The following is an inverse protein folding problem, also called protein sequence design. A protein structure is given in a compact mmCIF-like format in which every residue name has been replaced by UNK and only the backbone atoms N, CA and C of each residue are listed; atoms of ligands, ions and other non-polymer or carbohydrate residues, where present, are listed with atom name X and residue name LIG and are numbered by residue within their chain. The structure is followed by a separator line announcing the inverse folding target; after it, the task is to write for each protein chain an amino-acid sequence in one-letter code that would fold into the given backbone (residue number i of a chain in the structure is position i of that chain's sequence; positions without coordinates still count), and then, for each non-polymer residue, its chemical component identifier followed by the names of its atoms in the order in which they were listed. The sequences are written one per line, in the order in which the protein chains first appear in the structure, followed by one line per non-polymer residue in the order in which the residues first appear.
data_IF_429200030865
#
_entry.id   IF_429200030865
#
_cell.length_a   1.000
_cell.length_b   1.000
_cell.length_c   1.000
_cell.angle_alpha   90.00
_cell.angle_beta   90.00
_cell.angle_gamma   90.00
#
_symmetry.space_group_name_H-M   'P 1'
#
loop_
_entity.id
_entity.type
_entity.pdbx_description
1 polymer ?
#
# COMPACT_ATOMS: atom_id res chain seq x y z
N UNK A 1 -27.70 -9.43 -9.33
CA UNK A 1 -26.23 -9.69 -9.72
C UNK A 1 -25.71 -10.03 -9.07
N UNK A 2 -25.12 -11.77 -8.72
CA UNK A 2 -24.35 -12.78 -8.04
C UNK A 2 -23.43 -12.72 -7.46
N UNK A 3 -23.13 -13.31 -6.46
CA UNK A 3 -21.55 -13.33 -6.22
C UNK A 3 -20.67 -13.94 -7.14
N UNK A 4 -19.66 -13.39 -7.34
CA UNK A 4 -18.24 -14.87 -8.03
C UNK A 4 -17.33 -15.32 -7.28
N UNK A 5 -17.05 -16.48 -8.01
CA UNK A 5 -15.90 -17.01 -7.38
C UNK A 5 -14.92 -16.48 -7.41
N UNK A 6 -13.30 -16.67 -6.64
CA UNK A 6 -12.22 -16.10 -7.27
C UNK A 6 -12.04 -16.70 -8.22
N UNK A 7 -11.31 -16.75 -9.50
CA UNK A 7 -11.20 -17.80 -10.95
C UNK A 7 -9.88 -18.59 -10.27
N UNK A 8 -8.71 -18.37 -9.64
CA UNK A 8 -7.87 -19.18 -9.21
C UNK A 8 -8.06 -19.94 -8.33
N UNK A 9 -8.96 -19.54 -7.28
CA UNK A 9 -9.21 -20.42 -6.53
C UNK A 9 -9.98 -21.72 -6.94
N UNK A 10 -10.98 -21.26 -7.87
CA UNK A 10 -11.66 -22.45 -8.17
C UNK A 10 -11.11 -23.12 -9.47
N UNK A 11 -9.37 -22.95 -10.20
CA UNK A 11 -8.89 -23.76 -10.57
C UNK A 11 -7.83 -24.61 -9.95
N UNK A 12 -7.69 -24.23 -8.56
CA UNK A 12 -6.62 -25.07 -7.44
C UNK A 12 -7.00 -26.51 -7.51
N UNK A 13 -5.76 -27.18 -7.92
CA UNK A 13 -6.14 -28.67 -7.53
C UNK A 13 -5.95 -29.42 -9.05
N UNK A 14 -6.29 -27.94 -10.54
CA UNK A 14 -6.00 -28.99 -11.36
C UNK A 14 -5.18 -28.06 -12.49
N UNK A 15 -5.62 -26.48 -12.65
CA UNK A 15 -4.39 -26.00 -13.72
C UNK A 15 -3.13 -25.10 -12.77
N UNK A 16 -3.91 -24.45 -11.20
CA UNK A 16 -3.31 -24.26 -10.42
C UNK A 16 -3.06 -24.74 -9.35
N UNK A 17 -1.65 -24.54 -8.88
CA UNK A 17 -0.96 -25.45 -7.72
C UNK A 17 -0.73 -24.20 -6.82
N UNK A 18 -0.86 -24.99 -5.65
CA UNK A 18 -0.77 -24.24 -3.87
C UNK A 18 0.69 -23.21 -4.16
N UNK A 19 0.32 -21.91 -3.32
CA UNK A 19 1.59 -20.81 -3.57
C UNK A 19 2.06 -21.88 -2.25
N UNK A 20 1.78 -22.11 -1.11
CA UNK A 20 2.57 -22.89 0.23
C UNK A 20 2.30 -23.98 -0.31
N UNK A 21 3.66 -25.11 0.06
CA UNK A 21 3.77 -26.49 -0.66
C UNK A 21 4.47 -27.00 1.12
N UNK A 22 3.72 -27.68 1.87
CA UNK A 22 4.30 -28.23 3.45
C UNK A 22 3.45 -29.07 4.10
N UNK A 23 3.67 -29.54 4.86
CA UNK A 23 2.58 -30.43 5.52
C UNK A 23 3.43 -30.48 7.02
N UNK A 24 2.49 -30.02 7.88
CA UNK A 24 2.22 -29.54 9.29
C UNK A 24 1.31 -30.59 10.39
N UNK A 25 1.64 -31.30 11.46
CA UNK A 25 0.36 -31.28 12.12
C UNK A 25 -0.30 -30.75 13.39
N UNK A 26 -1.96 -30.97 13.35
CA UNK A 26 -2.61 -30.09 13.55
C UNK A 26 -2.04 -28.45 14.53
N UNK A 27 -1.14 -29.02 15.64
CA UNK A 27 -0.84 -28.47 16.54
C UNK A 27 0.48 -26.92 16.10
N UNK A 28 0.97 -27.15 15.28
CA UNK A 28 2.16 -26.86 14.10
C UNK A 28 1.35 -25.66 13.07
N UNK A 29 0.14 -26.54 12.67
CA UNK A 29 0.09 -25.63 10.94
C UNK A 29 -0.19 -24.34 11.53
N UNK A 30 -0.88 -23.63 12.74
CA UNK A 30 -1.28 -22.37 12.79
C UNK A 30 -0.50 -21.52 13.10
N UNK A 31 1.21 -22.22 13.41
CA UNK A 31 2.36 -21.52 13.54
C UNK A 31 3.09 -20.92 12.58
N UNK A 32 2.78 -22.12 11.26
CA UNK A 32 3.97 -21.89 10.15
C UNK A 32 2.73 -20.97 9.11
N UNK A 33 1.61 -21.07 9.40
CA UNK A 33 0.75 -20.38 8.63
C UNK A 33 1.13 -19.13 8.93
N UNK A 34 0.86 -18.57 10.46
CA UNK A 34 1.17 -17.34 10.25
C UNK A 34 2.55 -16.90 10.38
N UNK A 35 3.67 -17.27 10.01
CA UNK A 35 4.62 -17.36 9.71
C UNK A 35 5.15 -17.35 8.57
N UNK A 36 4.07 -17.60 7.32
CA UNK A 36 4.07 -17.71 5.58
C UNK A 36 3.18 -16.38 5.26
N UNK A 37 1.91 -16.05 6.33
CA UNK A 37 1.48 -14.64 5.92
C UNK A 37 2.61 -13.44 6.34
N UNK A 38 3.08 -13.69 7.35
CA UNK A 38 4.17 -12.33 7.86
C UNK A 38 5.27 -12.19 6.94
N UNK A 39 5.39 -13.45 6.60
CA UNK A 39 6.99 -13.55 5.43
C UNK A 39 6.56 -12.79 4.28
N UNK A 40 4.52 -13.25 3.59
CA UNK A 40 4.39 -12.81 2.28
C UNK A 40 4.29 -11.44 2.90
N UNK A 41 3.71 -10.42 3.61
CA UNK A 41 3.64 -9.23 4.21
C UNK A 41 5.11 -8.33 4.12
N UNK A 42 6.22 -9.31 4.72
CA UNK A 42 7.08 -8.39 4.88
C UNK A 42 7.92 -8.25 3.23
N UNK A 43 8.14 -9.70 2.42
CA UNK A 43 8.58 -9.63 0.93
C UNK A 43 7.92 -8.69 0.48
N UNK A 44 6.25 -8.56 0.27
CA UNK A 44 5.74 -7.74 -0.60
C UNK A 44 6.28 -6.03 -0.58
N UNK A 45 6.12 -5.87 0.72
CA UNK A 45 6.72 -4.68 1.49
C UNK A 45 8.24 -4.07 1.03
N UNK A 46 9.48 -5.09 1.35
CA UNK A 46 10.85 -4.84 0.87
C UNK A 46 10.72 -4.86 -0.67
N UNK A 47 10.33 -5.94 -1.14
CA UNK A 47 10.61 -6.22 -3.02
C UNK A 47 9.68 -5.18 -3.66
N UNK A 48 8.79 -4.16 -2.93
CA UNK A 48 7.86 -3.35 -4.02
C UNK A 48 8.93 -2.74 -5.14
N UNK A 49 10.27 -2.38 -5.01
CA UNK A 49 10.84 -1.80 -6.09
C UNK A 49 11.14 -2.53 -7.26
N UNK A 50 11.42 -4.36 -6.98
CA UNK A 50 12.16 -5.10 -7.87
C UNK A 50 10.49 -5.67 -8.40
N UNK A 51 9.21 -5.19 -7.92
CA UNK A 51 8.00 -5.64 -8.78
C UNK A 51 7.97 -7.20 -8.71
N UNK A 52 7.87 -7.23 -7.30
CA UNK A 52 7.40 -8.64 -6.57
C UNK A 52 5.88 -9.19 -7.01
N UNK A 53 5.92 -10.34 -7.43
CA UNK A 53 4.94 -10.38 -8.05
C UNK A 53 3.66 -11.85 -6.72
N UNK A 54 4.57 -13.05 -6.74
CA UNK A 54 4.21 -14.32 -5.64
C UNK A 54 5.20 -14.56 -5.59
N UNK A 55 5.52 -15.38 -3.99
CA UNK A 55 6.40 -16.44 -3.38
C UNK A 55 5.96 -17.91 -3.37
N UNK A 56 6.14 -18.47 -4.07
CA UNK A 56 6.44 -19.90 -3.58
C UNK A 56 7.47 -20.34 -2.12
N UNK A 57 6.48 -20.52 -1.21
CA UNK A 57 7.14 -21.47 -0.06
C UNK A 57 6.94 -22.72 -0.08
N UNK A 58 8.13 -23.76 0.20
CA UNK A 58 8.13 -25.72 0.22
C UNK A 58 8.99 -25.75 1.74
N UNK A 59 8.50 -26.36 2.09
CA UNK A 59 9.05 -25.94 4.21
C UNK A 59 9.31 -28.03 3.62
N UNK A 60 10.61 -28.04 4.15
CA UNK A 60 11.18 -29.38 4.42
C UNK A 60 11.14 -29.54 5.88
N UNK A 61 11.78 -30.79 6.75
CA UNK A 61 11.47 -30.75 8.18
C UNK A 61 12.73 -29.81 8.41
N UNK A 62 14.01 -29.76 8.25
CA UNK A 62 15.05 -28.84 8.78
C UNK A 62 15.30 -27.15 6.98
N UNK A 63 14.79 -27.77 6.20
CA UNK A 63 14.85 -26.70 5.28
C UNK A 63 13.41 -25.83 4.89
N UNK A 64 13.57 -24.86 4.51
CA UNK A 64 12.88 -23.39 4.10
C UNK A 64 13.48 -22.87 2.50
N UNK A 65 12.82 -23.37 1.75
CA UNK A 65 12.87 -22.98 0.24
C UNK A 65 11.60 -22.15 0.02
N UNK A 66 12.30 -20.97 -0.73
CA UNK A 66 11.66 -19.66 -1.31
C UNK A 66 12.08 -19.76 -2.37
N UNK A 67 11.04 -19.53 -3.64
CA UNK A 67 10.94 -19.33 -4.84
C UNK A 67 10.44 -17.62 -5.29
N UNK A 68 10.99 -16.86 -5.41
CA UNK A 68 10.54 -15.22 -5.41
C UNK A 68 10.28 -15.15 -6.77
N UNK A 69 9.31 -15.20 -7.44
CA UNK A 69 8.80 -14.41 -8.36
C UNK A 69 9.03 -13.21 -8.78
N UNK A 70 9.67 -12.45 -9.56
CA UNK A 70 10.04 -11.11 -9.58
C UNK A 70 10.23 -10.63 -11.15
N UNK A 71 10.02 -9.44 -11.17
CA UNK A 71 9.92 -8.56 -12.82
C UNK A 71 10.95 -8.15 -13.26
N UNK A 72 12.47 -8.02 -12.15
CA UNK A 72 13.30 -7.17 -12.19
C UNK A 72 14.49 -7.90 -10.79
N UNK A 73 15.03 -9.62 -11.58
CA UNK A 73 15.42 -9.84 -10.66
C UNK A 73 16.63 -9.60 -10.31
N UNK A 74 17.60 -8.49 -11.09
CA UNK A 74 18.57 -7.67 -10.57
C UNK A 74 19.14 -6.84 -9.38
N UNK A 75 17.43 -6.39 -9.50
CA UNK A 75 17.40 -5.52 -8.11
C UNK A 75 17.82 -6.32 -6.70
N UNK A 76 17.01 -7.94 -7.03
CA UNK A 76 17.15 -8.73 -6.06
C UNK A 76 18.48 -9.31 -5.58
N UNK A 77 18.97 -9.77 -6.55
CA UNK A 77 20.40 -10.10 -6.74
C UNK A 77 21.65 -9.11 -6.33
N UNK A 78 21.54 -7.95 -6.48
CA UNK A 78 22.58 -7.02 -6.41
C UNK A 78 23.74 -6.86 -6.81
N UNK A 79 24.88 -6.20 -7.00
CA UNK A 79 26.34 -6.07 -7.33
C UNK A 79 26.91 -7.69 -7.01
N UNK A 80 27.65 -8.55 -7.51
CA UNK A 80 27.81 -10.18 -7.22
C UNK A 80 27.38 -11.07 -6.15
N UNK A 81 25.98 -10.79 -5.80
CA UNK A 81 24.74 -11.83 -5.49
C UNK A 81 24.47 -11.44 -3.88
N UNK A 82 25.30 -10.12 -3.44
CA UNK A 82 25.30 -9.65 -2.03
C UNK A 82 23.79 -9.03 -1.59
N UNK A 83 22.79 -9.19 -2.74
CA UNK A 83 21.52 -8.85 -2.12
C UNK A 83 20.78 -9.89 -1.64
N UNK A 84 21.25 -11.08 -2.37
CA UNK A 84 20.28 -12.84 -1.88
C UNK A 84 20.90 -12.76 -0.88
N UNK A 85 22.42 -12.54 -0.27
CA UNK A 85 22.87 -12.93 1.39
C UNK A 85 22.23 -12.16 2.34
N UNK A 86 22.33 -10.86 2.37
CA UNK A 86 21.65 -9.73 2.62
C UNK A 86 19.84 -10.25 3.55
N UNK A 87 19.62 -10.60 2.09
CA UNK A 87 17.87 -11.07 2.10
C UNK A 87 17.90 -12.10 2.96
N UNK A 88 18.66 -13.16 3.12
CA UNK A 88 18.61 -14.56 3.98
C UNK A 88 19.10 -14.10 5.25
N UNK A 89 20.34 -13.59 5.80
CA UNK A 89 20.02 -13.18 6.84
C UNK A 89 19.26 -12.01 7.09
N UNK A 90 18.24 -11.50 6.69
CA UNK A 90 17.20 -10.17 6.86
C UNK A 90 15.93 -11.41 7.19
N UNK A 91 15.82 -12.47 6.54
CA UNK A 91 14.47 -13.72 6.89
C UNK A 91 15.08 -14.39 7.87
N UNK A 92 16.45 -14.85 8.12
CA UNK A 92 16.80 -15.34 9.12
C UNK A 92 16.38 -14.93 10.87
N UNK A 93 17.15 -13.32 10.35
CA UNK A 93 16.64 -12.90 11.93
C UNK A 93 15.00 -12.33 11.88
N UNK A 94 14.46 -12.28 11.20
CA UNK A 94 12.67 -12.09 10.79
C UNK A 94 12.09 -13.15 11.89
N UNK A 95 12.48 -15.07 11.52
CA UNK A 95 12.11 -16.07 11.65
C UNK A 95 12.32 -16.14 13.46
N UNK A 96 13.77 -15.61 13.42
CA UNK A 96 14.14 -15.82 14.97
C UNK A 96 13.27 -15.13 15.98
N UNK A 97 13.11 -13.51 15.64
CA UNK A 97 12.06 -12.64 16.31
C UNK A 97 10.89 -12.79 16.59
N UNK A 98 10.31 -13.45 15.40
CA UNK A 98 8.97 -13.99 15.35
C UNK A 98 8.63 -15.30 16.27
N UNK A 99 10.09 -16.08 16.12
CA UNK A 99 9.89 -17.64 17.14
C UNK A 99 10.03 -17.08 18.44
N UNK A 100 11.19 -16.41 18.65
CA UNK A 100 10.85 -15.44 20.14
C UNK A 100 9.93 -14.91 20.95
N UNK A 101 9.01 -13.76 20.17
CA UNK A 101 8.91 -12.67 20.54
C UNK A 101 6.68 -13.72 21.02
N UNK A 102 7.07 -15.29 20.25
CA UNK A 102 5.72 -16.21 20.93
C UNK A 102 6.24 -16.83 22.07
N UNK A 103 7.51 -17.08 22.80
CA UNK A 103 8.10 -17.78 23.33
C UNK A 103 7.58 -17.45 24.81
N UNK A 104 7.32 -15.84 25.09
CA UNK A 104 6.89 -15.79 26.58
C UNK A 104 5.83 -16.10 26.79
N UNK A 105 4.52 -17.10 25.71
CA UNK A 105 3.20 -17.20 26.52
C UNK A 105 3.22 -18.35 26.06
N UNK A 106 4.12 -19.22 26.03
CA UNK A 106 4.39 -20.79 25.54
C UNK A 106 4.89 -21.77 26.26
N UNK A 107 4.37 -23.10 27.06
CA UNK A 107 4.84 -23.51 28.34
C UNK A 107 5.94 -24.21 27.61
N UNK A 108 7.11 -24.59 28.20
CA UNK A 108 8.79 -25.02 28.99
C UNK A 108 8.75 -26.06 28.19
N UNK A 109 8.03 -26.84 27.64
CA UNK A 109 8.52 -28.29 27.29
C UNK A 109 8.83 -28.12 25.18
N UNK A 110 8.64 -26.92 24.77
CA UNK A 110 8.87 -26.74 23.45
C UNK A 110 10.14 -26.63 23.37
N UNK A 111 11.17 -26.41 24.01
CA UNK A 111 12.65 -25.62 23.60
C UNK A 111 13.69 -26.53 23.15
N UNK A 112 13.36 -27.55 22.63
CA UNK A 112 14.74 -28.40 22.41
C UNK A 112 14.83 -29.02 20.74
N UNK A 113 13.68 -28.96 20.09
CA UNK A 113 13.49 -29.11 18.36
C UNK A 113 13.34 -27.64 17.61
N UNK A 114 14.01 -26.59 17.74
CA UNK A 114 14.20 -25.45 16.85
C UNK A 114 15.64 -25.78 15.76
N UNK A 115 15.94 -26.89 14.98
CA UNK A 115 17.16 -27.26 14.75
C UNK A 115 16.78 -25.77 13.71
N UNK A 116 18.20 -25.61 13.53
CA UNK A 116 18.96 -24.57 12.31
C UNK A 116 17.91 -24.74 10.87
N UNK A 117 16.89 -24.03 11.34
CA UNK A 117 15.50 -24.32 9.65
C UNK A 117 16.78 -23.33 8.82
N UNK A 118 17.60 -23.93 7.92
CA UNK A 118 18.27 -23.45 6.42
C UNK A 118 17.39 -22.84 5.60
N UNK A 119 17.56 -21.70 5.18
CA UNK A 119 16.67 -21.20 4.11
C UNK A 119 17.29 -20.84 2.93
N UNK A 120 16.62 -21.24 2.13
CA UNK A 120 17.37 -21.28 0.36
C UNK A 120 16.49 -20.27 -0.03
N UNK A 121 16.71 -19.48 -0.53
CA UNK A 121 16.45 -18.57 -2.09
C UNK A 121 16.75 -18.10 -3.41
N UNK A 122 15.71 -18.82 -4.15
CA UNK A 122 15.70 -19.02 -5.45
C UNK A 122 14.99 -18.04 -6.11
N UNK A 123 15.53 -16.67 -7.01
CA UNK A 123 14.75 -15.82 -7.44
C UNK A 123 14.37 -16.06 -8.92
N UNK A 124 13.09 -15.91 -9.46
CA UNK A 124 12.35 -17.02 -10.51
C UNK A 124 12.26 -15.52 -11.49
N UNK A 125 13.22 -14.96 -12.92
CA UNK A 125 12.38 -14.00 -13.32
C UNK A 125 11.28 -14.34 -13.77
N UNK A 126 10.00 -13.21 -13.41
CA UNK A 126 8.34 -13.57 -14.63
C UNK A 126 9.04 -13.25 -16.00
N UNK A 127 8.92 -13.96 -16.99
CA UNK A 127 8.79 -14.34 -18.52
C UNK A 127 8.03 -13.43 -19.02
N UNK A 128 7.06 -13.17 -18.84
CA UNK A 128 6.81 -11.72 -19.60
C UNK A 128 5.82 -11.15 -18.51
N UNK A 129 6.23 -9.87 -17.70
CA UNK A 129 5.54 -8.78 -17.18
C UNK A 129 3.96 -8.30 -17.70
N UNK A 130 3.84 -8.26 -18.62
CA UNK A 130 2.71 -8.05 -19.37
C UNK A 130 1.52 -8.86 -19.29
N UNK A 131 1.75 -10.53 -19.06
CA UNK A 131 0.76 -11.11 -19.28
C UNK A 131 0.32 -11.54 -17.50
N UNK A 132 0.97 -11.09 -16.75
CA UNK A 132 0.59 -11.29 -15.37
C UNK A 132 -0.17 -9.90 -14.89
N UNK A 133 -1.59 -10.21 -13.87
CA UNK A 133 -2.65 -9.65 -13.95
C UNK A 133 -2.49 -9.05 -12.44
N UNK A 134 -1.56 -9.47 -11.70
CA UNK A 134 -1.08 -8.68 -10.65
C UNK A 134 -0.10 -7.31 -10.67
N UNK A 135 0.82 -7.25 -11.77
CA UNK A 135 1.70 -6.18 -12.31
C UNK A 135 0.76 -5.27 -13.64
N UNK A 136 -0.37 -5.66 -13.91
CA UNK A 136 -0.94 -4.86 -14.93
C UNK A 136 -1.99 -3.89 -13.54
N UNK A 137 -2.41 -4.85 -13.09
CA UNK A 137 -3.36 -4.25 -11.90
C UNK A 137 -2.60 -3.12 -11.12
N UNK A 138 -1.49 -3.32 -10.94
CA UNK A 138 -0.11 -2.30 -10.02
C UNK A 138 -0.16 -1.12 -10.75
N UNK A 139 -0.17 -1.28 -11.99
CA UNK A 139 0.50 -0.20 -12.99
C UNK A 139 -0.83 0.45 -13.42
N UNK A 140 -1.95 -0.18 -13.89
CA UNK A 140 -2.78 0.68 -13.97
C UNK A 140 -3.46 1.72 -12.81
N UNK A 141 -3.23 0.88 -11.58
CA UNK A 141 -3.34 1.91 -10.33
C UNK A 141 -2.35 2.85 -10.01
N UNK A 142 -1.07 2.57 -10.89
CA UNK A 142 0.09 3.84 -10.49
C UNK A 142 -0.06 5.02 -11.45
N UNK A 143 -0.75 4.61 -12.93
CA UNK A 143 -1.16 5.44 -13.98
C UNK A 143 -2.53 6.18 -13.11
N UNK A 144 -3.79 5.87 -12.38
CA UNK A 144 -4.80 6.49 -12.16
C UNK A 144 -4.67 7.07 -10.64
N UNK A 145 -3.09 7.24 -9.55
CA UNK A 145 -2.44 7.72 -8.89
C UNK A 145 -1.92 9.35 -9.69
N UNK A 146 -1.17 8.95 -10.87
CA UNK A 146 -0.69 10.05 -11.62
C UNK A 146 -1.92 11.02 -12.00
N UNK A 147 -3.31 10.45 -12.28
CA UNK A 147 -4.12 11.19 -12.71
C UNK A 147 -4.12 10.79 -14.18
N UNK A 148 -3.66 10.04 -14.61
CA UNK A 148 -3.88 9.56 -15.99
C UNK A 148 -5.89 9.22 -16.27
N UNK A 149 -6.75 9.82 -17.35
CA UNK A 149 -7.57 9.53 -17.58
C UNK A 149 -7.52 7.96 -17.20
N UNK A 150 -8.82 7.40 -16.25
CA UNK A 150 -9.06 5.87 -16.07
C UNK A 150 -9.61 5.28 -17.51
N UNK A 151 -10.13 5.21 -18.39
CA UNK A 151 -10.25 4.82 -20.40
C UNK A 151 -8.94 4.54 -20.71
N UNK A 152 -8.54 5.74 -20.71
CA UNK A 152 -6.76 5.65 -21.62
C UNK A 152 -5.93 4.57 -20.77
N UNK A 153 -5.89 4.73 -19.39
CA UNK A 153 -4.86 4.22 -18.54
C UNK A 153 -5.05 2.41 -18.70
N UNK A 154 -6.60 2.31 -18.71
CA UNK A 154 -7.46 0.89 -19.09
C UNK A 154 -6.98 0.22 -20.45
N UNK A 155 -7.22 1.26 -21.37
CA UNK A 155 -7.24 0.48 -22.91
C UNK A 155 -5.73 0.25 -23.38
N UNK A 156 -5.07 1.37 -22.52
CA UNK A 156 -3.23 1.08 -23.07
C UNK A 156 -2.90 -0.26 -22.02
N UNK A 157 -3.35 -0.74 -21.09
CA UNK A 157 -2.95 -1.78 -20.71
C UNK A 157 -3.35 -3.03 -21.16
N UNK A 158 -4.93 -3.09 -21.75
CA UNK A 158 -5.39 -4.21 -22.53
C UNK A 158 -4.94 -4.23 -23.87
N UNK A 159 -4.27 -3.44 -24.65
CA UNK A 159 -3.87 -3.43 -25.66
C UNK A 159 -1.94 -3.93 -25.39
N UNK A 160 -1.54 -3.61 -24.49
CA UNK A 160 -0.23 -4.34 -23.98
C UNK A 160 -0.68 -5.44 -23.55
N UNK A 161 -1.52 -6.40 -23.12
CA UNK A 161 -1.94 -7.67 -22.61
C UNK A 161 -1.92 -8.31 -24.01
N UNK A 162 -2.93 -7.82 -24.54
CA UNK A 162 -3.26 -8.66 -26.12
C UNK A 162 -2.22 -8.74 -26.67
N UNK A 163 -1.11 -7.79 -27.09
CA UNK A 163 0.07 -7.52 -27.53
C UNK A 163 1.12 -8.49 -27.29
N UNK A 164 1.00 -8.92 -25.90
CA UNK A 164 2.13 -9.61 -25.24
C UNK A 164 1.08 -11.51 -25.72
N UNK A 165 0.34 -11.57 -26.28
CA UNK A 165 -0.25 -12.76 -26.54
C UNK A 165 -1.55 -13.25 -26.18
N UNK A 166 -2.18 -12.43 -25.07
CA UNK A 166 -3.09 -13.31 -23.99
C UNK A 166 -4.31 -13.23 -24.85
N UNK A 167 -5.36 -14.20 -25.00
CA UNK A 167 -6.41 -14.59 -25.45
C UNK A 167 -7.60 -13.48 -25.28
N UNK A 168 -7.41 -13.03 -23.96
CA UNK A 168 -8.71 -12.26 -23.45
C UNK A 168 -8.07 -11.34 -22.22
N UNK A 169 -8.44 -10.14 -21.79
CA UNK A 169 -8.01 -9.67 -21.02
C UNK A 169 -9.45 -8.51 -20.50
N UNK A 170 -9.62 -8.97 -18.67
CA UNK A 170 -10.83 -8.02 -18.29
C UNK A 170 -10.41 -6.96 -17.22
N UNK A 171 -10.65 -5.63 -17.30
CA UNK A 171 -10.38 -5.05 -16.26
C UNK A 171 -11.71 -4.42 -15.67
N UNK A 172 -11.76 -4.56 -14.21
CA UNK A 172 -12.94 -3.99 -13.60
C UNK A 172 -12.37 -2.47 -12.49
N UNK A 173 -13.09 -1.64 -13.20
CA UNK A 173 -12.37 -0.62 -12.05
C UNK A 173 -13.97 0.01 -11.49
N UNK A 174 -13.73 0.08 -10.15
CA UNK A 174 -14.49 0.35 -9.41
C UNK A 174 -14.12 1.38 -7.96
N UNK A 175 -15.25 2.49 -8.06
CA UNK A 175 -14.95 3.50 -7.26
C UNK A 175 -15.53 4.84 -7.96
N UNK A 176 -15.26 6.03 -7.39
CA UNK A 176 -15.37 7.52 -8.22
C UNK A 176 -14.20 7.57 -9.36
N UNK A 177 -15.19 6.91 -10.24
CA UNK A 177 -13.95 7.23 -11.54
C UNK A 177 -14.03 8.80 -11.92
N UNK A 178 -12.42 9.01 -12.21
CA UNK A 178 -12.12 10.48 -12.54
C UNK A 178 -13.11 11.64 -11.15
N UNK A 179 -13.11 11.45 -10.41
CA UNK A 179 -13.22 12.12 -8.96
C UNK A 179 -14.95 11.98 -9.00
N UNK A 180 -15.72 11.54 -10.17
CA UNK A 180 -17.31 11.54 -10.20
C UNK A 180 -17.95 11.48 -8.73
N UNK A 181 -19.29 11.88 -8.12
CA UNK A 181 -19.64 12.26 -7.12
C UNK A 181 -20.42 10.82 -6.67
N UNK A 182 -20.64 9.86 -7.58
CA UNK A 182 -21.21 8.43 -7.45
C UNK A 182 -20.41 7.72 -7.29
N UNK A 183 -19.83 6.66 -7.19
CA UNK A 183 -18.88 5.70 -7.60
C UNK A 183 -19.71 4.19 -8.29
N UNK A 184 -18.83 4.15 -9.51
CA UNK A 184 -19.68 3.34 -10.29
C UNK A 184 -18.85 2.37 -10.43
N UNK A 185 -19.02 1.33 -11.10
CA UNK A 185 -17.97 0.38 -11.70
C UNK A 185 -17.98 0.10 -13.50
N UNK A 186 -16.85 0.31 -13.93
CA UNK A 186 -16.48 0.25 -15.33
C UNK A 186 -15.69 -0.74 -15.95
N UNK A 187 -16.13 -1.75 -16.59
CA UNK A 187 -15.86 -2.98 -17.16
C UNK A 187 -15.35 -2.47 -18.39
N UNK A 188 -13.80 -2.74 -18.56
CA UNK A 188 -13.16 -3.19 -20.03
C UNK A 188 -12.90 -4.14 -20.19
N UNK A 189 -13.15 -4.85 -21.57
CA UNK A 189 -13.12 -6.50 -22.09
C UNK A 189 -12.31 -6.04 -23.27
N UNK A 190 -11.70 -7.32 -23.50
CA UNK A 190 -11.06 -7.54 -24.96
C UNK A 190 -10.61 -8.90 -25.12
N UNK A 191 -11.38 -9.39 -26.21
CA UNK A 191 -10.96 -11.12 -26.48
C UNK A 191 -12.24 -12.05 -25.35
N UNK A 192 -11.62 -13.46 -25.39
CA UNK A 192 -12.56 -14.03 -24.93
C UNK A 192 -11.72 -14.63 -23.34
N UNK A 193 -12.86 -14.60 -22.34
CA UNK A 193 -12.88 -14.92 -21.28
C UNK A 193 -13.47 -15.99 -20.70
N UNK A 194 -13.12 -17.15 -20.66
CA UNK A 194 -14.07 -18.90 -19.89
C UNK A 194 -14.10 -18.32 -18.16
N UNK A 195 -15.23 -17.57 -17.70
CA UNK A 195 -14.60 -17.90 -16.42
C UNK A 195 -15.40 -19.14 -15.36
N UNK A 196 -16.52 -20.08 -16.35
CA UNK A 196 -16.95 -21.32 -15.98
C UNK A 196 -16.24 -22.31 -16.30
N UNK A 197 -15.02 -21.99 -17.22
CA UNK A 197 -14.57 -23.56 -17.79
C UNK A 197 -13.43 -23.68 -16.94
N UNK A 198 -13.11 -24.73 -16.22
CA UNK A 198 -11.91 -25.06 -15.07
C UNK A 198 -10.69 -25.15 -15.75
N UNK A 199 -10.67 -25.98 -16.35
CA UNK A 199 -9.71 -26.46 -17.94
C UNK A 199 -8.95 -25.31 -18.44
N UNK A 200 -9.42 -23.73 -18.33
CA UNK A 200 -8.56 -22.85 -19.12
C UNK A 200 -7.81 -21.98 -18.00
N UNK A 201 -6.45 -21.47 -18.43
CA UNK A 201 -5.93 -20.82 -17.65
C UNK A 201 -6.04 -19.05 -17.33
N UNK A 202 -6.61 -19.14 -16.51
CA UNK A 202 -6.32 -17.28 -16.07
C UNK A 202 -6.45 -17.30 -14.77
N UNK A 203 -5.60 -16.04 -14.94
CA UNK A 203 -4.69 -15.37 -13.92
C UNK A 203 -5.45 -14.20 -13.79
N UNK A 204 -5.71 -13.62 -12.34
CA UNK A 204 -6.70 -13.05 -11.78
C UNK A 204 -5.77 -12.41 -10.27
N UNK A 205 -6.30 -11.23 -10.13
CA UNK A 205 -5.56 -10.38 -9.29
C UNK A 205 -6.50 -8.93 -8.82
N UNK A 206 -6.40 -9.13 -7.48
CA UNK A 206 -6.91 -7.77 -7.10
C UNK A 206 -5.74 -7.29 -6.83
N UNK A 207 -6.00 -5.44 -7.05
CA UNK A 207 -5.23 -4.33 -6.30
C UNK A 207 -5.77 -2.92 -5.80
N UNK A 208 -5.90 -3.30 -4.23
CA UNK A 208 -6.75 -2.35 -3.44
C UNK A 208 -5.72 -0.94 -3.25
N UNK A 209 -5.73 -0.20 -3.60
CA UNK A 209 -4.52 1.63 -3.48
C UNK A 209 -5.50 2.23 -2.54
N UNK A 210 -5.95 2.26 -1.41
CA UNK A 210 -6.49 3.41 -0.71
C UNK A 210 -5.65 4.88 -0.81
N UNK A 211 -6.22 5.82 -1.44
CA UNK A 211 -5.32 7.07 -1.20
C UNK A 211 -5.19 7.31 0.39
N UNK A 212 -4.43 8.59 1.05
CA UNK A 212 -4.61 8.83 2.61
C UNK A 212 -5.96 8.71 2.76
N UNK A 213 -6.35 7.24 3.88
CA UNK A 213 -7.94 7.10 4.36
C UNK A 213 -7.79 6.31 5.47
N UNK A 214 -8.34 6.61 6.60
CA UNK A 214 -8.16 5.54 7.74
C UNK A 214 -8.73 4.07 7.20
N UNK A 215 -7.94 3.15 7.46
CA UNK A 215 -7.95 1.80 7.19
C UNK A 215 -9.57 1.35 7.82
N UNK A 216 -9.88 1.96 8.94
CA UNK A 216 -11.33 1.21 10.03
C UNK A 216 -11.70 2.70 10.67
N UNK A 217 -12.80 2.90 10.74
CA UNK A 217 -13.63 4.04 10.90
C UNK A 217 -14.65 3.42 11.93
N UNK A 218 -14.81 4.18 12.95
CA UNK A 218 -16.23 3.42 14.15
C UNK A 218 -17.46 3.53 13.49
N UNK A 219 -17.61 4.75 12.85
CA UNK A 219 -19.15 5.41 12.24
C UNK A 219 -18.17 5.76 11.19
N UNK A 220 -19.12 5.14 9.92
CA UNK A 220 -19.24 5.77 8.45
C UNK A 220 -19.24 7.15 8.24
N UNK A 221 -20.21 8.10 8.84
CA UNK A 221 -20.57 9.39 9.01
C UNK A 221 -20.45 9.79 10.12
N UNK A 222 -19.43 11.22 10.20
CA UNK A 222 -19.41 12.02 11.29
C UNK A 222 -20.20 13.11 11.63
N UNK A 223 -20.34 13.65 12.82
CA UNK A 223 -21.05 15.60 12.72
C UNK A 223 -19.52 16.11 12.57
N UNK A 224 -20.02 17.27 11.92
CA UNK A 224 -18.70 17.84 11.10
C UNK A 224 -18.39 19.01 12.30
N UNK A 225 -18.85 18.96 13.77
CA UNK A 225 -18.40 19.73 14.91
C UNK A 225 -17.74 20.88 14.11
N UNK A 226 -17.07 21.56 15.87
CA UNK A 226 -16.49 22.84 15.43
C UNK A 226 -14.78 22.76 15.28
N UNK A 227 -14.34 23.68 14.46
CA UNK A 227 -13.11 22.99 14.25
C UNK A 227 -11.99 24.47 14.84
N UNK A 228 -12.87 25.20 15.93
CA UNK A 228 -12.56 26.39 16.66
C UNK A 228 -11.29 26.05 17.57
N UNK A 229 -10.86 26.72 18.61
CA UNK A 229 -9.67 26.22 19.39
C UNK A 229 -8.06 26.46 18.98
N UNK A 230 -7.15 26.34 19.81
CA UNK A 230 -6.01 26.41 19.70
C UNK A 230 -5.23 24.73 20.07
N UNK A 231 -4.10 24.38 19.04
CA UNK A 231 -4.01 23.08 18.90
C UNK A 231 -2.95 22.67 20.42
N UNK A 232 -3.66 21.77 21.61
CA UNK A 232 -3.07 21.68 22.73
C UNK A 232 -2.31 20.53 21.96
N UNK A 233 -2.02 19.54 21.37
CA UNK A 233 -0.97 18.42 20.66
C UNK A 233 -0.66 18.47 19.87
N UNK A 234 0.70 18.25 19.37
CA UNK A 234 1.37 18.26 18.05
C UNK A 234 1.50 19.73 17.80
N UNK A 235 2.08 20.31 18.48
CA UNK A 235 2.34 22.10 18.31
C UNK A 235 3.84 22.37 18.58
N UNK A 236 4.20 21.44 18.90
CA UNK A 236 6.11 21.34 18.49
C UNK A 236 6.60 20.06 17.88
N UNK A 237 7.76 20.48 16.89
CA UNK A 237 8.58 19.77 16.29
C UNK A 237 9.30 18.47 16.72
N UNK A 238 8.85 17.05 16.38
CA UNK A 238 9.13 15.95 17.57
C UNK A 238 10.14 15.17 16.50
N UNK A 239 10.03 15.19 15.78
CA UNK A 239 10.84 14.31 14.78
C UNK A 239 11.77 15.08 13.82
N UNK A 240 11.41 16.03 13.16
CA UNK A 240 12.28 16.99 12.47
C UNK A 240 12.96 17.88 13.02
N UNK A 241 13.98 18.66 12.14
CA UNK A 241 14.49 20.11 12.96
C UNK A 241 13.31 20.88 12.52
N UNK A 242 12.79 21.18 11.35
CA UNK A 242 12.24 22.18 11.10
C UNK A 242 10.82 21.50 10.45
N UNK A 243 9.59 22.78 10.62
CA UNK A 243 8.44 22.48 10.79
C UNK A 243 7.46 23.30 10.36
N UNK A 244 6.26 22.70 9.55
CA UNK A 244 5.36 23.75 9.20
C UNK A 244 4.27 24.02 10.08
N UNK A 245 3.94 24.58 11.28
CA UNK A 245 3.15 25.26 12.03
C UNK A 245 1.66 25.89 11.08
N UNK A 246 0.45 25.22 11.80
CA UNK A 246 -0.92 26.01 11.01
C UNK A 246 -1.09 27.50 12.17
N UNK A 247 -1.28 28.85 11.15
CA UNK A 247 -1.72 29.91 11.78
C UNK A 247 -3.14 29.79 12.33
N UNK A 248 -4.06 29.20 11.23
CA UNK A 248 -5.20 29.14 10.90
C UNK A 248 -5.85 28.33 10.97
N UNK A 249 -6.95 27.63 11.33
CA UNK A 249 -7.92 26.44 11.63
C UNK A 249 -8.64 25.96 10.38
N UNK A 250 -8.64 25.27 9.54
CA UNK A 250 -9.46 24.31 8.58
C UNK A 250 -9.39 23.17 8.12
N UNK A 251 -9.92 22.73 7.24
CA UNK A 251 -9.91 21.18 7.19
C UNK A 251 -8.79 21.32 5.71
N UNK A 252 -7.86 20.22 5.97
CA UNK A 252 -6.50 19.93 4.84
C UNK A 252 -7.17 18.57 4.20
N UNK A 253 -7.44 17.83 3.32
CA UNK A 253 -7.56 17.01 2.30
C UNK A 253 -6.68 15.98 2.27
N UNK A 254 -7.14 14.26 2.25
CA UNK A 254 -5.60 14.03 1.79
C UNK A 254 -5.27 14.36 0.43
N UNK A 255 -5.80 14.91 -0.29
CA UNK A 255 -5.25 15.57 -1.70
C UNK A 255 -4.09 16.80 -1.52
N UNK A 256 -4.73 17.53 -0.70
CA UNK A 256 -3.50 18.96 0.03
C UNK A 256 -2.53 17.87 0.89
N UNK A 257 -2.60 17.54 1.94
CA UNK A 257 -1.70 16.50 2.51
C UNK A 257 -0.54 16.12 1.44
N UNK A 258 -0.77 14.93 0.33
CA UNK A 258 -0.08 14.67 -0.70
C UNK A 258 0.75 15.74 -1.59
N UNK A 259 -0.13 16.85 -1.87
CA UNK A 259 0.58 17.54 -2.89
C UNK A 259 1.45 18.89 -1.92
N UNK A 260 1.58 18.95 -0.88
CA UNK A 260 2.17 19.46 0.17
C UNK A 260 3.44 18.55 0.21
N UNK A 261 3.10 17.55 0.38
CA UNK A 261 4.57 16.35 0.67
C UNK A 261 5.50 16.63 -0.72
N UNK A 262 4.67 16.04 -2.01
CA UNK A 262 5.30 15.74 -3.23
C UNK A 262 5.59 17.22 -3.57
N UNK A 263 5.35 18.79 -3.00
CA UNK A 263 5.77 20.27 -3.30
C UNK A 263 7.64 19.66 -2.74
N UNK A 264 7.10 19.48 -1.48
CA UNK A 264 8.63 19.66 -0.62
C UNK A 264 9.64 18.38 -1.07
N UNK A 265 9.11 17.31 -1.37
CA UNK A 265 10.29 16.11 -1.88
C UNK A 265 10.52 16.32 -3.36
N UNK A 266 10.14 17.42 -4.02
CA UNK A 266 10.36 17.63 -5.28
C UNK A 266 11.53 18.46 -5.46
N UNK A 267 11.03 19.58 -4.15
CA UNK A 267 12.63 20.96 -3.99
C UNK A 267 13.81 20.20 -3.75
N UNK A 268 13.75 19.59 -2.84
CA UNK A 268 14.69 18.50 -2.05
C UNK A 268 15.39 17.63 -2.32
N UNK A 269 14.92 17.44 -3.69
CA UNK A 269 15.75 16.51 -4.73
C UNK A 269 15.13 14.81 -3.94
N UNK A 270 14.84 14.58 -2.80
CA UNK A 270 14.87 13.68 -2.31
C UNK A 270 15.41 13.30 -1.46
N UNK A 271 16.63 14.40 -1.05
CA UNK A 271 17.41 14.74 0.21
C UNK A 271 16.52 14.80 0.99
N UNK A 272 17.09 14.46 2.38
CA UNK A 272 16.59 14.46 3.53
C UNK A 272 15.27 13.67 3.71
N UNK A 273 14.80 13.90 5.15
CA UNK A 273 13.33 12.85 5.37
C UNK A 273 12.32 14.36 5.30
N UNK A 274 11.05 14.12 4.59
CA UNK A 274 9.54 14.27 5.05
C UNK A 274 8.46 13.69 6.08
N UNK A 275 8.13 14.42 7.21
CA UNK A 275 7.28 13.70 8.11
C UNK A 275 5.97 14.14 7.92
N UNK A 276 4.88 13.32 8.18
CA UNK A 276 3.36 14.24 8.07
C UNK A 276 2.82 14.06 9.60
N UNK A 277 2.68 14.74 9.92
CA UNK A 277 1.93 14.70 11.45
C UNK A 277 0.60 15.19 10.89
N UNK A 278 -0.27 15.55 10.61
CA UNK A 278 -1.93 15.54 9.73
C UNK A 278 -2.05 14.47 9.48
N UNK A 279 -3.10 13.67 9.73
CA UNK A 279 -3.50 12.34 8.91
C UNK A 279 -5.42 12.24 8.56
N UNK A 280 -5.68 12.65 7.50
CA UNK A 280 -7.32 12.96 7.16
C UNK A 280 -8.06 11.94 7.91
N UNK A 281 -8.58 12.05 8.99
CA UNK A 281 -9.38 10.89 9.59
C UNK A 281 -10.85 11.27 9.67
N UNK A 282 -10.61 12.44 9.10
CA UNK A 282 -12.41 12.81 9.21
C UNK A 282 -13.34 12.80 8.24
N UNK A 283 -14.08 12.31 7.90
CA UNK A 283 -15.32 11.95 7.06
C UNK A 283 -15.99 13.14 6.88
N UNK A 284 -15.87 13.85 5.41
CA UNK A 284 -17.22 14.80 5.28
C UNK A 284 -17.62 14.49 4.02
N UNK A 285 -19.33 14.38 4.91
CA UNK A 285 -20.54 14.23 3.76
C UNK A 285 -20.26 15.78 2.93
N UNK A 286 -21.09 15.22 1.20
CA UNK A 286 -21.65 16.51 0.53
C UNK A 286 -22.39 15.77 0.16
N UNK A 287 -23.65 16.57 0.01
CA UNK A 287 -25.06 15.91 -0.88
C UNK A 287 -24.82 16.55 -2.29
N UNK A 288 -25.53 15.46 -3.13
CA UNK A 288 -26.19 16.02 -4.72
C UNK A 288 -26.69 17.35 -4.41
N UNK A 289 -26.28 18.40 -5.85
CA UNK A 289 -27.53 19.07 -6.08
C UNK A 289 -28.55 18.71 -5.75
N UNK A 290 -29.77 19.72 -6.02
CA UNK A 290 -31.10 19.04 -6.09
C UNK A 290 -31.91 18.56 -5.17
N UNK A 291 -30.78 17.77 -4.35
CA UNK A 291 -31.77 16.96 -2.88
C UNK A 291 -32.59 18.13 -1.90
N UNK A 292 -33.58 17.93 -1.56
CA UNK A 292 -34.94 19.20 -0.76
C UNK A 292 -33.93 18.56 0.66
N UNK A 293 -34.56 19.87 1.34
CA UNK A 293 -33.85 19.87 2.58
C UNK A 293 -34.84 18.57 3.87
N UNK A 294 -34.00 18.15 4.80
CA UNK A 294 -34.59 17.05 5.59
C UNK A 294 -33.44 15.95 5.05
N UNK A 295 -33.64 15.21 4.08
CA UNK A 295 -32.88 14.08 3.71
C UNK A 295 -31.47 13.57 4.39
N UNK A 296 -31.40 13.83 5.74
CA UNK A 296 -30.06 13.20 6.55
C UNK A 296 -28.83 13.85 5.88
N UNK A 297 -28.01 12.93 5.83
CA UNK A 297 -26.29 13.66 5.76
C UNK A 297 -26.30 12.56 4.46
N UNK A 298 -25.55 13.10 3.51
CA UNK A 298 -25.15 12.52 2.17
C UNK A 298 -23.76 11.56 2.40
N UNK A 299 -23.17 11.02 1.12
CA UNK A 299 -22.47 10.14 1.08
C UNK A 299 -20.91 11.02 1.44
N UNK A 300 -20.05 9.76 2.11
CA UNK A 300 -18.71 10.40 2.50
C UNK A 300 -18.29 10.94 1.40
N UNK A 301 -17.81 12.24 1.21
CA UNK A 301 -17.38 13.20 0.11
C UNK A 301 -15.09 12.90 -0.32
N UNK A 302 -15.35 12.96 0.99
CA UNK A 302 -13.65 13.20 1.14
C UNK A 302 -13.44 12.77 2.72
N UNK A 303 -11.85 12.11 2.77
CA UNK A 303 -11.20 12.47 4.29
C UNK A 303 -10.24 13.79 4.18
N UNK A 304 -10.81 14.28 5.52
CA UNK A 304 -9.89 15.68 5.99
C UNK A 304 -9.22 15.47 7.47
N UNK A 305 -8.29 15.96 7.43
CA UNK A 305 -7.51 16.17 8.96
C UNK A 305 -8.29 17.64 9.06
N UNK A 306 -8.52 17.42 10.52
CA UNK A 306 -8.77 18.78 11.03
C UNK A 306 -7.61 19.49 11.67
N UNK A 307 -7.24 20.98 11.21
CA UNK A 307 -5.87 21.26 11.62
C UNK A 307 -6.72 22.75 12.20
N UNK A 308 -5.81 22.79 13.92
CA UNK A 308 -5.99 23.84 14.66
C UNK A 308 -4.96 24.69 14.75
N UNK A 309 -5.41 25.60 14.89
CA UNK A 309 -3.80 26.97 14.97
C UNK A 309 -3.01 26.43 16.55
N UNK A 310 -1.84 26.31 16.01
CA UNK A 310 -0.61 26.18 16.33
C UNK A 310 -0.10 24.35 16.13
N UNK A 311 -0.83 23.44 15.14
CA UNK A 311 -0.32 22.33 14.95
C UNK A 311 0.60 22.30 13.89
N UNK A 312 1.79 21.77 13.89
CA UNK A 312 2.41 21.28 13.30
C UNK A 312 2.00 20.48 12.14
N UNK A 313 1.79 20.55 10.67
CA UNK A 313 1.44 19.33 9.40
C UNK A 313 2.39 18.67 9.59
N UNK A 314 3.65 19.20 8.74
CA UNK A 314 4.83 18.81 8.50
C UNK A 314 6.34 19.03 9.20
N UNK A 315 7.09 18.10 9.16
CA UNK A 315 8.39 18.24 9.35
C UNK A 315 9.54 17.86 8.45
N UNK A 316 10.62 18.30 8.68
CA UNK A 316 11.64 18.07 8.36
C UNK A 316 12.97 17.72 8.77
N UNK A 317 13.85 17.10 8.41
CA UNK A 317 15.34 16.91 9.04
C UNK A 317 15.94 16.47 8.09
N UNK A 318 17.43 16.62 8.13
CA UNK A 318 18.37 16.61 7.32
C UNK A 318 18.81 17.56 5.97
N UNK A 319 18.52 18.50 5.82
CA UNK A 319 18.46 19.98 4.92
C UNK A 319 18.83 20.75 5.63
N UNK A 320 19.45 21.70 4.81
CA UNK A 320 19.69 23.13 5.27
C UNK A 320 18.73 23.63 5.61
N UNK A 321 18.24 25.12 6.20
CA UNK A 321 17.43 26.02 7.18
C UNK A 321 17.18 26.72 5.58
N UNK A 322 17.92 27.20 4.77
CA UNK A 322 17.50 27.38 3.36
C UNK A 322 16.46 27.09 2.97
N UNK A 323 16.90 25.12 2.47
CA UNK A 323 15.95 24.93 1.41
C UNK A 323 15.19 23.95 2.45
N UNK A 324 14.68 24.33 3.58
CA UNK A 324 13.76 23.77 4.48
C UNK A 324 12.55 24.68 4.15
N UNK A 325 13.12 25.60 4.68
CA UNK A 325 12.35 27.07 4.53
C UNK A 325 11.77 27.24 2.72
N UNK A 326 12.54 27.56 2.05
CA UNK A 326 11.65 27.28 0.74
C UNK A 326 10.70 26.04 0.23
N UNK A 327 11.12 24.71 0.62
CA UNK A 327 10.26 23.40 0.34
C UNK A 327 8.98 24.01 1.11
N UNK A 328 9.12 24.75 2.24
CA UNK A 328 8.13 24.73 3.18
C UNK A 328 7.48 25.90 3.30
N UNK A 329 7.58 26.83 1.96
CA UNK A 329 7.04 27.64 1.38
C UNK A 329 6.01 27.31 0.44
N UNK A 330 6.54 26.23 -0.44
CA UNK A 330 6.27 25.96 -1.62
C UNK A 330 4.90 24.71 -1.03
N UNK A 331 4.96 24.36 -0.07
CA UNK A 331 4.22 23.42 0.58
C UNK A 331 2.90 24.02 1.23
N UNK A 332 2.89 25.12 2.00
CA UNK A 332 1.94 26.27 2.47
C UNK A 332 0.74 26.46 1.24
N UNK A 333 1.42 27.22 0.08
CA UNK A 333 0.78 27.47 -1.31
C UNK A 333 0.16 26.41 -1.74
N UNK A 334 0.23 24.88 -0.77
CA UNK A 334 -0.89 23.83 -1.63
C UNK A 334 -1.98 23.54 0.19
N UNK A 335 -1.76 24.53 0.89
CA UNK A 335 -2.20 23.94 1.83
C UNK A 335 -3.72 24.98 1.96
N UNK A 336 -5.10 24.75 2.62
CA UNK A 336 -6.16 25.81 2.69
C UNK A 336 -6.21 26.60 3.83
N UNK A 337 -4.82 26.66 5.12
CA UNK A 337 -4.43 27.22 5.73
C UNK A 337 -3.23 27.80 6.16
N UNK A 338 -3.21 28.92 6.71
CA UNK A 338 -1.64 29.83 6.78
C UNK A 338 -1.24 29.34 7.26
N UNK A 339 0.08 28.81 7.19
CA UNK A 339 1.18 28.28 7.86
C UNK A 339 2.22 29.15 8.30
N UNK A 340 3.01 28.82 9.24
CA UNK A 340 4.45 29.60 9.11
C UNK A 340 5.47 28.49 9.32
N UNK A 341 6.64 29.13 9.44
CA UNK A 341 7.76 28.05 9.42
C UNK A 341 8.20 28.23 10.52
N UNK A 342 8.79 27.01 11.24
CA UNK A 342 9.40 27.15 12.69
C UNK A 342 10.60 26.11 12.37
N UNK A 343 11.46 26.44 12.98
CA UNK A 343 12.81 25.67 13.48
C UNK A 343 12.51 25.00 15.02
N UNK A 344 13.27 23.97 15.50
CA UNK A 344 12.91 22.89 16.85
C UNK A 344 13.89 23.96 17.47
N UNK A 345 13.13 24.69 18.47
CA UNK A 345 14.01 25.14 19.58
C UNK A 345 14.57 24.11 20.63
N UNK A 346 16.00 24.26 20.55
CA UNK A 346 16.40 23.29 21.46
C UNK A 346 15.79 23.75 23.22
N UNK A 347 15.17 23.00 23.60
CA UNK A 347 15.13 23.28 25.10
C UNK A 347 15.88 22.32 26.25
#
# INVERSE_FOLDING_TARGET
MGQKINPKIFRLGGVYSWNSRWFANNRRYGEFLLEDVKLREYLRKKLKIAGFLEVEIERSINKMKLTIHVSKPGIVIGRGGSGLEDMKKAIERFLFHFRTVRQKNAPTRFLKETGKLKVEIAVEPVKEPNLSAALVAGSIADQLIRRIPPKRACNQAIERVMNAGAVGVKVLLSGRINGAEIARREKFTMGSIPLSTIREEVDFADHIRSMLQPKRTKYRTTFRGKRRGKAVRGSMVDFGEFGLKAVTHGWVSARQIEAARKAMTHFIKRGGRVFIRIFPDKPITKKPPETRMGSGKGDVFEYVAVVKPGRIMFEMSGVTAGDAKEAMRLASAKLPVKSRFIVKSVV
#
